data_IF_170789396787
#
_entry.id   IF_170789396787
#
_cell.length_a   1.000
_cell.length_b   1.000
_cell.length_c   1.000
_cell.angle_alpha   90.00
_cell.angle_beta   90.00
_cell.angle_gamma   90.00
#
_symmetry.space_group_name_H-M   'P 1'
#
loop_
_entity.id
_entity.type
_entity.pdbx_description
1 polymer ?
#
# COMPACT_ATOMS: atom_id res chain seq x y z
N UNK A 1 -32.46 -34.43 -0.85
CA UNK A 1 -31.81 -35.04 0.23
C UNK A 1 -30.59 -33.87 -0.62
N UNK A 2 -30.79 -32.91 0.10
CA UNK A 2 -29.31 -31.47 -0.50
C UNK A 2 -28.01 -31.45 0.30
N UNK A 3 -27.31 -31.92 -0.35
CA UNK A 3 -25.75 -31.65 0.76
C UNK A 3 -25.30 -30.46 0.56
N UNK A 4 -25.35 -29.47 1.86
CA UNK A 4 -24.57 -28.20 1.61
C UNK A 4 -23.25 -28.61 1.42
N UNK A 5 -22.93 -27.86 0.41
CA UNK A 5 -21.10 -27.86 -0.63
C UNK A 5 -20.23 -27.40 0.95
N UNK A 6 -19.60 -28.85 1.43
CA UNK A 6 -18.64 -28.51 2.27
C UNK A 6 -18.02 -27.42 2.07
N UNK A 7 -17.78 -26.18 2.65
CA UNK A 7 -17.05 -25.03 2.34
C UNK A 7 -15.42 -25.84 2.90
N UNK A 8 -14.43 -25.95 1.93
CA UNK A 8 -13.45 -26.90 2.43
C UNK A 8 -12.30 -25.60 3.58
N UNK A 9 -12.16 -26.65 4.41
CA UNK A 9 -11.74 -25.88 5.51
C UNK A 9 -10.33 -24.74 4.76
N UNK A 10 -9.93 -23.68 5.73
CA UNK A 10 -9.22 -22.59 4.70
C UNK A 10 -8.16 -22.90 4.34
N UNK A 11 -7.93 -24.23 3.08
CA UNK A 11 -6.64 -24.65 2.94
C UNK A 11 -5.62 -23.58 2.79
N UNK A 12 -4.30 -23.87 2.79
CA UNK A 12 -3.60 -23.68 2.09
C UNK A 12 -3.11 -23.47 0.64
N UNK A 13 -4.57 -23.94 0.10
CA UNK A 13 -4.18 -24.18 -1.47
C UNK A 13 -3.38 -22.71 -1.95
N UNK A 14 -1.71 -23.07 -2.15
CA UNK A 14 -1.31 -22.03 -3.07
C UNK A 14 -1.93 -21.70 -3.86
N UNK A 15 -2.47 -20.54 -4.14
CA UNK A 15 -3.14 -20.42 -6.06
C UNK A 15 -1.83 -19.47 -6.24
N UNK A 16 -1.95 -19.65 -7.73
CA UNK A 16 -0.99 -18.68 -8.45
C UNK A 16 -0.68 -17.49 -8.13
N UNK A 17 -1.50 -16.87 -7.70
CA UNK A 17 -1.52 -15.14 -6.87
C UNK A 17 -1.27 -15.28 -5.64
N UNK A 18 -1.26 -15.84 -4.89
CA UNK A 18 -1.11 -16.05 -3.39
C UNK A 18 1.19 -16.48 -3.14
N UNK A 19 1.26 -17.03 -4.65
CA UNK A 19 2.67 -16.99 -4.55
C UNK A 19 3.48 -15.54 -4.87
N UNK A 20 3.18 -15.25 -5.83
CA UNK A 20 3.33 -14.31 -6.57
C UNK A 20 3.20 -13.00 -5.37
N UNK A 21 2.04 -12.97 -4.28
CA UNK A 21 2.22 -11.98 -3.37
C UNK A 21 3.06 -12.11 -2.23
N UNK A 22 3.35 -13.77 -2.39
CA UNK A 22 4.56 -13.87 -1.29
C UNK A 22 6.03 -13.95 -1.64
N UNK A 23 6.11 -13.82 -2.90
CA UNK A 23 7.47 -13.01 -3.38
C UNK A 23 7.42 -11.71 -3.56
N UNK A 24 6.62 -11.02 -3.86
CA UNK A 24 6.25 -9.82 -3.34
C UNK A 24 7.14 -9.31 -2.12
N UNK A 25 6.47 -10.02 -1.09
CA UNK A 25 6.99 -9.67 0.32
C UNK A 25 8.48 -10.09 0.59
N UNK A 26 8.59 -11.31 0.07
CA UNK A 26 10.65 -11.23 -0.17
C UNK A 26 11.08 -10.59 -0.69
N UNK A 27 10.78 -10.01 -1.91
CA UNK A 27 11.18 -9.14 -2.71
C UNK A 27 12.13 -7.92 -2.12
N UNK A 28 11.17 -7.63 -1.17
CA UNK A 28 10.87 -5.92 -0.05
C UNK A 28 12.43 -6.27 0.64
N UNK A 29 12.43 -7.17 1.21
CA UNK A 29 14.32 -7.11 1.87
C UNK A 29 15.51 -6.62 0.86
N UNK A 30 15.61 -7.18 -0.49
CA UNK A 30 16.41 -7.59 -1.31
C UNK A 30 16.51 -5.56 -2.31
N UNK A 31 15.03 -5.53 -2.09
CA UNK A 31 15.10 -3.97 -2.57
C UNK A 31 15.39 -2.89 -1.75
N UNK A 32 15.01 -3.08 -0.19
CA UNK A 32 15.84 -2.46 0.98
C UNK A 32 16.87 -2.58 0.62
N UNK A 33 17.94 -3.40 0.62
CA UNK A 33 19.28 -3.78 0.30
C UNK A 33 20.05 -3.23 -0.56
N UNK A 34 19.01 -3.16 -2.05
CA UNK A 34 19.84 -2.88 -3.29
C UNK A 34 19.68 -0.84 -3.30
N UNK A 35 18.77 -0.09 -2.34
CA UNK A 35 18.70 0.74 -2.63
C UNK A 35 19.37 1.41 -1.29
N UNK A 36 19.91 0.37 -0.01
CA UNK A 36 20.54 1.12 1.00
C UNK A 36 22.31 0.69 0.56
N UNK A 37 22.53 -0.22 -0.90
CA UNK A 37 24.21 -0.31 -1.41
C UNK A 37 23.68 0.61 -2.05
N UNK A 38 23.34 1.58 -2.70
CA UNK A 38 23.47 2.33 -4.11
C UNK A 38 22.81 1.86 -4.97
N UNK A 39 22.66 0.84 -5.29
CA UNK A 39 22.26 -0.60 -6.56
C UNK A 39 21.32 0.34 -6.89
N UNK A 40 21.12 1.44 -7.44
CA UNK A 40 20.09 1.99 -8.33
C UNK A 40 19.68 1.50 -9.29
N UNK A 41 19.55 0.95 -10.12
CA UNK A 41 19.56 -0.04 -11.22
C UNK A 41 18.86 -1.32 -11.11
N UNK A 42 19.61 -1.82 -9.60
CA UNK A 42 19.19 -3.36 -9.11
C UNK A 42 17.50 -2.73 -8.88
N UNK A 43 17.75 -2.03 -7.78
CA UNK A 43 16.28 -0.94 -7.42
C UNK A 43 15.25 -1.23 -8.06
N UNK A 44 15.16 -0.37 -9.34
CA UNK A 44 14.71 -0.12 -9.98
C UNK A 44 13.85 -1.14 -11.31
N UNK A 45 15.06 -1.80 -11.32
CA UNK A 45 14.28 -3.56 -12.34
C UNK A 45 13.53 -4.40 -11.36
N UNK A 46 14.07 -4.28 -9.62
CA UNK A 46 12.91 -4.83 -8.98
C UNK A 46 11.90 -4.27 -8.48
N UNK A 47 11.53 -3.33 -8.49
CA UNK A 47 10.46 -2.00 -8.90
C UNK A 47 9.21 -2.39 -9.48
N UNK A 48 10.05 -2.80 -10.93
CA UNK A 48 9.22 -2.84 -12.04
C UNK A 48 8.69 -4.76 -11.85
N UNK A 49 9.51 -5.32 -11.61
CA UNK A 49 9.22 -6.93 -11.41
C UNK A 49 8.03 -6.69 -10.18
N UNK A 50 8.43 -6.20 -9.36
CA UNK A 50 7.10 -6.34 -8.27
C UNK A 50 5.64 -5.60 -8.41
N UNK A 51 5.78 -4.35 -9.99
CA UNK A 51 4.94 -3.56 -10.24
C UNK A 51 4.01 -4.51 -11.31
N UNK A 52 4.90 -5.03 -12.23
CA UNK A 52 4.43 -5.60 -13.24
C UNK A 52 3.95 -6.65 -12.78
N UNK A 53 4.51 -8.22 -11.79
CA UNK A 53 3.86 -8.96 -11.30
C UNK A 53 2.44 -8.57 -10.30
N UNK A 54 2.00 -7.51 -9.88
CA UNK A 54 0.94 -7.51 -9.53
C UNK A 54 -0.29 -6.96 -10.30
N UNK A 55 -0.01 -6.48 -11.27
CA UNK A 55 -0.97 -6.24 -12.66
C UNK A 55 -0.94 -7.48 -13.12
N UNK A 56 -0.13 -8.52 -13.24
CA UNK A 56 -0.33 -9.41 -13.81
C UNK A 56 -1.34 -10.47 -12.88
N UNK A 57 -1.09 -10.54 -11.79
CA UNK A 57 -1.75 -11.47 -10.65
C UNK A 57 -3.34 -11.27 -10.94
N UNK A 58 -3.22 -9.83 -10.17
CA UNK A 58 -5.02 -9.25 -10.61
C UNK A 58 -5.77 -9.16 -11.86
N UNK A 59 -5.03 -9.48 -12.62
CA UNK A 59 -5.23 -9.76 -14.16
C UNK A 59 -5.96 -11.52 -14.38
N UNK A 60 -4.69 -12.23 -13.58
CA UNK A 60 -5.09 -13.27 -13.74
C UNK A 60 -6.07 -14.18 -12.79
N UNK A 61 -6.05 -13.39 -11.20
CA UNK A 61 -6.69 -13.84 -10.30
C UNK A 61 -8.37 -13.51 -11.04
N UNK A 62 -8.89 -12.53 -11.10
CA UNK A 62 -9.94 -11.86 -12.11
C UNK A 62 -10.84 -12.87 -13.26
N UNK A 63 -9.77 -13.39 -14.32
CA UNK A 63 -9.64 -14.01 -15.11
C UNK A 63 -10.37 -15.48 -15.49
N UNK A 64 -9.45 -15.92 -14.01
CA UNK A 64 -9.68 -17.77 -13.99
C UNK A 64 -10.54 -17.40 -12.83
N UNK A 65 -11.21 -16.43 -12.11
CA UNK A 65 -11.41 -16.84 -10.04
C UNK A 65 -10.53 -17.61 -9.14
N UNK A 66 -9.80 -17.28 -9.46
CA UNK A 66 -8.49 -17.77 -8.25
C UNK A 66 -8.12 -17.33 -7.52
N UNK A 67 -9.49 -16.55 -7.05
CA UNK A 67 -9.17 -15.28 -5.74
C UNK A 67 -9.00 -15.63 -4.55
N UNK A 68 -8.37 -16.09 -3.87
CA UNK A 68 -8.82 -16.98 -2.38
C UNK A 68 -8.80 -15.36 -1.62
N UNK A 69 -9.23 -16.14 -0.48
CA UNK A 69 -9.55 -14.87 0.73
C UNK A 69 -8.32 -14.94 1.51
N UNK A 70 -7.60 -15.83 1.22
CA UNK A 70 -6.08 -15.10 1.82
C UNK A 70 -5.41 -13.84 1.24
N UNK A 71 -5.47 -14.40 -0.15
CA UNK A 71 -4.60 -13.83 -1.07
C UNK A 71 -5.24 -12.20 -1.37
N UNK A 72 -6.27 -11.81 -0.95
CA UNK A 72 -7.24 -10.71 -0.87
C UNK A 72 -6.84 -9.70 0.23
N UNK A 73 -6.56 -10.39 1.61
CA UNK A 73 -5.84 -9.60 2.53
C UNK A 73 -4.52 -9.42 2.36
N UNK A 74 -3.45 -10.21 1.72
CA UNK A 74 -2.03 -10.36 1.64
C UNK A 74 -1.83 -9.56 0.38
N UNK A 75 -2.60 -9.02 -0.32
CA UNK A 75 -2.17 -8.09 -1.34
C UNK A 75 -1.71 -7.07 -1.25
N UNK A 76 -2.85 -6.63 -0.49
CA UNK A 76 -2.98 -4.71 -0.02
C UNK A 76 -1.95 -5.20 1.08
N UNK A 77 -1.98 -6.04 1.85
CA UNK A 77 -0.27 -5.53 2.99
C UNK A 77 0.88 -5.73 2.32
N UNK A 78 1.27 -6.57 1.29
CA UNK A 78 2.34 -6.56 0.53
C UNK A 78 2.64 -5.40 -0.50
N UNK A 79 1.81 -4.97 -0.48
CA UNK A 79 1.83 -3.34 -1.60
C UNK A 79 2.40 -2.75 -0.17
N UNK A 80 1.62 -2.37 0.33
CA UNK A 80 2.06 -1.21 1.91
C UNK A 80 3.71 -1.61 2.14
N UNK A 81 3.52 -3.20 2.38
CA UNK A 81 5.34 -3.06 2.89
C UNK A 81 6.23 -2.33 1.92
N UNK A 82 6.21 -2.62 0.58
CA UNK A 82 6.80 -2.44 -0.31
C UNK A 82 7.35 -1.11 -0.34
N UNK A 83 5.76 -0.26 -0.55
CA UNK A 83 5.57 1.14 -0.29
C UNK A 83 6.52 1.88 0.50
N UNK A 84 6.01 1.31 1.82
CA UNK A 84 6.56 1.93 2.97
C UNK A 84 8.15 1.85 3.42
N UNK A 85 8.78 0.68 2.91
CA UNK A 85 9.86 -0.16 2.66
C UNK A 85 10.95 0.65 1.80
N UNK A 86 10.35 0.86 0.23
CA UNK A 86 11.01 2.22 -0.06
C UNK A 86 10.82 3.14 0.13
N UNK A 87 10.47 4.06 0.61
CA UNK A 87 10.07 5.48 1.67
C UNK A 87 11.15 5.62 2.47
N UNK A 88 11.05 4.46 3.59
CA UNK A 88 12.19 4.66 4.78
C UNK A 88 13.52 4.15 3.92
N UNK A 89 13.78 3.67 3.21
CA UNK A 89 15.13 3.31 2.25
C UNK A 89 15.67 4.46 1.63
N UNK A 90 14.89 5.33 0.81
CA UNK A 90 14.85 6.56 0.16
C UNK A 90 14.97 7.60 0.87
N UNK A 91 14.36 7.60 2.34
CA UNK A 91 14.37 8.68 3.10
C UNK A 91 16.03 8.37 3.80
N UNK A 92 16.04 7.57 4.49
CA UNK A 92 17.77 7.03 5.05
C UNK A 92 18.83 7.63 4.09
N UNK A 93 19.15 6.96 2.22
CA UNK A 93 19.94 8.27 1.77
C UNK A 93 19.56 9.20 1.19
N UNK A 94 19.01 9.67 1.77
CA UNK A 94 18.58 11.49 2.09
C UNK A 94 17.83 11.84 0.22
N UNK A 95 17.38 10.35 -0.69
CA UNK A 95 16.77 11.13 -1.63
C UNK A 95 15.27 11.84 -1.63
N UNK A 96 14.53 11.42 -0.52
CA UNK A 96 13.58 12.33 0.01
C UNK A 96 13.62 12.78 1.47
N UNK A 97 13.00 13.92 1.20
CA UNK A 97 12.91 14.49 2.84
C UNK A 97 12.79 13.51 4.22
N UNK A 98 12.79 13.43 4.91
CA UNK A 98 12.74 12.23 6.37
C UNK A 98 10.82 12.72 6.80
N UNK A 99 10.47 14.23 6.86
CA UNK A 99 9.37 14.46 7.05
C UNK A 99 8.26 13.78 6.33
N UNK A 100 8.09 13.66 4.90
CA UNK A 100 7.92 13.14 3.91
C UNK A 100 7.20 11.97 4.24
N UNK A 101 8.47 11.21 4.52
CA UNK A 101 8.97 9.37 4.70
C UNK A 101 8.02 9.76 6.20
N UNK A 102 8.29 10.07 7.37
CA UNK A 102 7.28 10.07 8.38
C UNK A 102 5.41 10.86 8.47
N UNK A 103 5.57 11.76 7.01
CA UNK A 103 4.14 12.03 7.11
C UNK A 103 3.32 10.95 6.37
N UNK A 104 3.94 10.28 4.88
CA UNK A 104 3.45 9.08 4.57
C UNK A 104 3.44 7.62 5.22
N UNK A 105 4.00 7.38 6.22
CA UNK A 105 4.25 6.14 6.59
C UNK A 105 3.05 6.59 8.93
N UNK A 106 3.12 7.67 8.51
CA UNK A 106 1.92 7.49 9.82
C UNK A 106 0.53 8.02 9.03
N UNK A 107 0.47 8.58 8.41
CA UNK A 107 -0.59 8.61 7.61
C UNK A 107 -1.07 6.62 7.48
N UNK A 108 -0.35 5.91 6.81
CA UNK A 108 -1.25 4.72 6.55
C UNK A 108 -0.96 3.75 8.02
N UNK A 109 -0.02 3.87 9.04
CA UNK A 109 -0.70 3.59 10.30
C UNK A 109 -1.93 3.99 10.65
N UNK A 110 -2.21 5.60 10.57
CA UNK A 110 -3.35 5.83 11.28
C UNK A 110 -4.83 5.38 10.41
N UNK A 111 -4.52 5.16 8.77
CA UNK A 111 -5.76 4.41 8.40
C UNK A 111 -5.64 2.68 8.68
N UNK A 112 -4.84 2.38 8.67
CA UNK A 112 -4.77 0.73 9.41
C UNK A 112 -4.96 0.68 10.93
N UNK A 113 -4.59 1.62 11.66
CA UNK A 113 -4.99 1.28 13.25
C UNK A 113 -6.24 1.82 13.57
N UNK A 114 -7.08 2.76 12.57
CA UNK A 114 -8.76 3.06 12.78
C UNK A 114 -9.06 2.09 12.10
N UNK A 115 -8.77 1.07 11.34
CA UNK A 115 -9.59 0.00 11.05
C UNK A 115 -10.01 -1.11 11.68
N UNK A 116 -8.55 -1.11 12.14
CA UNK A 116 -8.83 -2.40 13.14
C UNK A 116 -8.93 -1.90 14.68
N UNK A 117 -9.12 -0.97 14.85
CA UNK A 117 -9.79 -0.12 15.97
C UNK A 117 -11.67 -0.41 15.80
N UNK A 118 -11.67 -0.13 14.95
CA UNK A 118 -13.31 -0.29 14.63
C UNK A 118 -13.47 -1.75 14.59
N UNK A 119 -12.99 -2.66 14.31
CA UNK A 119 -13.34 -3.88 14.20
C UNK A 119 -13.33 -4.15 15.17
N UNK A 120 -12.67 -3.78 16.35
CA UNK A 120 -12.46 -4.56 18.33
C UNK A 120 -13.40 -3.94 18.62
N UNK A 121 -14.00 -2.93 18.73
CA UNK A 121 -15.44 -1.78 18.77
C UNK A 121 -16.57 -2.88 18.81
N UNK A 122 -16.40 -3.40 17.67
CA UNK A 122 -18.07 -4.12 16.97
C UNK A 122 -18.56 -3.58 16.53
N UNK A 123 -18.35 -1.82 16.11
CA UNK A 123 -18.68 -1.16 15.32
C UNK A 123 -18.00 -1.10 13.62
N UNK A 124 -18.30 -2.08 12.82
CA UNK A 124 -16.80 -1.72 11.42
C UNK A 124 -17.07 -0.05 10.86
N UNK A 125 -16.67 0.42 10.87
CA UNK A 125 -16.35 1.38 10.40
C UNK A 125 -16.56 1.01 8.67
N UNK A 126 -17.60 1.61 7.98
CA UNK A 126 -17.78 1.56 6.26
C UNK A 126 -16.99 2.58 5.57
N UNK A 127 -15.57 2.70 5.89
CA UNK A 127 -15.01 4.14 5.05
C UNK A 127 -15.11 3.40 3.83
N UNK A 128 -15.91 4.07 3.03
CA UNK A 128 -15.83 3.93 1.62
C UNK A 128 -14.58 4.23 1.04
N UNK A 129 -14.21 3.99 -0.15
CA UNK A 129 -12.73 4.30 -0.29
C UNK A 129 -12.86 5.58 -1.03
N UNK A 130 -12.69 6.29 -0.31
CA UNK A 130 -12.26 7.57 -0.58
C UNK A 130 -11.16 7.96 -1.75
N UNK A 131 -11.85 8.27 -2.83
CA UNK A 131 -11.38 8.13 -3.93
C UNK A 131 -9.20 9.12 -3.45
N UNK A 132 -9.43 10.16 -2.87
CA UNK A 132 -8.60 10.94 -2.71
C UNK A 132 -7.17 9.66 -1.43
N UNK A 133 -7.90 8.97 -1.02
CA UNK A 133 -6.94 7.60 -0.56
C UNK A 133 -6.07 7.09 -1.63
N UNK A 134 -7.32 6.59 -2.84
CA UNK A 134 -6.28 5.69 -4.12
C UNK A 134 -5.30 6.81 -4.72
N UNK A 135 -5.73 8.16 -5.21
CA UNK A 135 -4.70 9.10 -5.86
C UNK A 135 -3.73 9.16 -4.97
N UNK A 136 -3.93 9.64 -3.42
CA UNK A 136 -2.63 9.43 -3.41
C UNK A 136 -1.37 8.10 -2.80
N UNK A 137 -2.09 6.89 -2.90
CA UNK A 137 -1.34 5.83 -3.38
C UNK A 137 -0.56 5.67 -4.48
N UNK A 138 -1.28 6.26 -6.06
CA UNK A 138 -0.77 6.43 -6.72
C UNK A 138 0.22 7.17 -7.30
N UNK A 139 0.02 8.87 -6.37
CA UNK A 139 1.06 9.23 -6.90
C UNK A 139 2.19 8.91 -5.79
N UNK A 140 2.20 8.26 -4.54
CA UNK A 140 3.14 7.62 -3.67
C UNK A 140 3.93 6.40 -4.61
N UNK A 141 3.01 5.16 -5.49
CA UNK A 141 4.00 4.51 -6.00
C UNK A 141 4.87 5.75 -7.12
N UNK A 142 4.05 6.53 -8.15
CA UNK A 142 5.05 7.22 -8.99
C UNK A 142 6.20 7.87 -8.63
N UNK A 143 5.76 8.74 -7.23
CA UNK A 143 7.17 9.35 -6.80
C UNK A 143 8.20 8.66 -6.14
N UNK A 144 7.99 7.22 -5.81
CA UNK A 144 9.39 6.29 -5.51
C UNK A 144 9.55 6.08 -6.69
N UNK A 145 8.73 5.12 -7.76
CA UNK A 145 9.59 4.61 -9.30
C UNK A 145 10.07 5.94 -9.83
N UNK A 146 9.79 7.30 -9.69
CA UNK A 146 10.61 8.49 -10.17
C UNK A 146 11.78 8.91 -9.18
N UNK A 147 11.97 8.58 -8.58
CA UNK A 147 13.08 8.99 -7.29
C UNK A 147 14.34 7.84 -7.66
N UNK A 148 13.58 6.55 -7.42
CA UNK A 148 14.71 5.69 -8.20
C UNK A 148 14.99 5.64 -9.53
N UNK A 149 14.09 5.92 -10.55
CA UNK A 149 14.78 5.92 -11.74
C UNK A 149 15.57 6.94 -11.91
N UNK A 150 15.03 8.15 -11.76
CA UNK A 150 16.32 9.55 -11.81
C UNK A 150 17.28 8.96 -11.02
N UNK A 151 17.68 8.51 -9.71
CA UNK A 151 18.91 8.15 -9.30
C UNK A 151 19.42 6.86 -10.12
N UNK A 152 18.92 6.00 -10.69
CA UNK A 152 18.96 4.91 -11.33
C UNK A 152 19.84 5.40 -13.10
N UNK A 153 19.27 6.16 -13.35
CA UNK A 153 19.58 6.49 -15.02
C UNK A 153 20.58 8.20 -14.63
N UNK A 154 20.87 8.38 -13.39
CA UNK A 154 21.31 10.12 -13.67
C UNK A 154 20.01 11.16 -14.10
N UNK A 155 19.00 11.07 -14.53
CA UNK A 155 18.20 12.08 -14.55
C UNK A 155 18.23 13.40 -13.63
N UNK A 156 18.63 14.35 -14.03
CA UNK A 156 18.40 15.60 -13.62
C UNK A 156 16.84 16.62 -13.65
N UNK A 157 15.92 15.77 -13.17
CA UNK A 157 14.59 16.30 -13.09
C UNK A 157 14.00 16.79 -11.40
N UNK A 158 15.11 17.40 -10.81
CA UNK A 158 14.62 18.11 -9.80
C UNK A 158 13.31 18.75 -9.50
N UNK A 159 13.44 19.73 -10.27
CA UNK A 159 12.34 20.59 -10.52
C UNK A 159 10.49 18.91 -10.48
N UNK A 160 10.55 18.55 -11.46
CA UNK A 160 9.62 17.39 -11.13
C UNK A 160 9.68 16.48 -10.16
N UNK A 161 10.52 15.97 -9.43
CA UNK A 161 10.56 15.26 -8.40
C UNK A 161 10.00 16.02 -7.03
N UNK A 162 10.31 17.39 -7.05
CA UNK A 162 9.73 18.46 -5.91
C UNK A 162 8.44 18.35 -6.28
N UNK A 163 7.84 18.69 -7.27
CA UNK A 163 6.82 19.26 -7.38
C UNK A 163 5.92 17.43 -7.55
N UNK A 164 5.99 16.52 -7.64
CA UNK A 164 5.52 15.04 -7.44
C UNK A 164 5.29 15.05 -5.51
N UNK A 165 6.70 15.42 -4.83
CA UNK A 165 7.08 15.60 -3.62
C UNK A 165 5.72 16.53 -2.75
N UNK A 166 5.28 17.17 -3.27
CA UNK A 166 4.16 18.44 -2.84
C UNK A 166 2.50 18.18 -3.28
N UNK A 167 2.65 16.97 -4.34
CA UNK A 167 1.32 16.79 -4.57
C UNK A 167 1.34 15.28 -3.48
N UNK A 168 2.27 14.26 -3.75
CA UNK A 168 1.98 13.72 -2.51
C UNK A 168 2.08 13.92 -0.97
N UNK A 169 2.62 15.28 -0.78
CA UNK A 169 2.30 15.73 0.76
C UNK A 169 1.27 16.23 0.95
N UNK A 170 0.08 16.91 -0.44
CA UNK A 170 -1.15 17.37 -0.39
C UNK A 170 -1.81 16.41 -0.07
N UNK A 171 -1.41 15.09 -1.01
CA UNK A 171 -2.55 14.49 -1.08
C UNK A 171 -2.93 13.23 0.09
N UNK A 172 -1.65 13.44 1.08
CA UNK A 172 -1.63 12.61 2.10
C UNK A 172 -1.88 13.57 2.96
N UNK A 173 -2.07 14.67 3.27
CA UNK A 173 -2.74 15.48 4.27
C UNK A 173 -3.89 15.25 4.07
N UNK A 174 -4.95 15.64 2.60
CA UNK A 174 -6.43 15.58 2.85
C UNK A 174 -6.60 14.25 3.06
N UNK A 175 -6.03 13.04 2.65
CA UNK A 175 -6.31 11.30 2.84
C UNK A 175 -6.67 11.57 4.50
N UNK A 176 -5.83 12.33 5.46
CA UNK A 176 -5.62 12.16 6.53
C UNK A 176 -6.85 13.36 7.32
N UNK A 177 -7.38 14.09 6.72
CA UNK A 177 -8.22 15.06 6.95
C UNK A 177 -9.45 14.32 6.87
N UNK A 178 -9.55 13.53 5.56
CA UNK A 178 -10.98 12.76 5.40
C UNK A 178 -11.01 11.72 6.44
N UNK A 179 -9.98 10.94 6.68
CA UNK A 179 -10.23 10.00 7.40
C UNK A 179 -10.65 10.30 8.94
N UNK A 180 -9.55 11.46 9.61
CA UNK A 180 -10.02 12.07 10.59
C UNK A 180 -11.66 12.59 10.78
N UNK A 181 -12.13 13.28 9.93
CA UNK A 181 -13.32 13.59 9.75
C UNK A 181 -14.27 12.26 9.90
N UNK A 182 -14.32 11.19 9.55
CA UNK A 182 -15.05 10.26 9.36
C UNK A 182 -14.99 9.41 10.50
N UNK A 183 -14.14 9.32 11.07
CA UNK A 183 -13.29 8.67 12.64
C UNK A 183 -14.18 9.69 13.34
N UNK A 184 -14.93 10.71 13.41
CA UNK A 184 -15.10 11.96 14.26
C UNK A 184 -16.89 11.77 14.24
N UNK A 185 -17.34 11.63 12.72
CA UNK A 185 -18.39 11.35 12.80
C UNK A 185 -18.79 9.95 13.09
N UNK A 186 -18.49 8.89 12.98
CA UNK A 186 -18.59 7.82 13.76
C UNK A 186 -18.75 7.48 15.00
N UNK A 187 -17.76 8.13 15.74
CA UNK A 187 -17.79 8.46 17.11
C UNK A 187 -19.18 9.59 17.57
N UNK A 188 -19.39 10.33 16.74
CA UNK A 188 -20.36 11.22 17.37
C UNK A 188 -21.75 10.51 16.94
N UNK A 189 -22.34 10.15 16.04
CA UNK A 189 -23.24 9.19 15.80
C UNK A 189 -23.56 7.93 16.69
N UNK A 190 -22.82 7.62 17.11
CA UNK A 190 -22.39 5.94 18.17
C UNK A 190 -23.25 6.41 19.24
N UNK A 191 -23.21 8.10 19.81
CA UNK A 191 -23.82 8.96 20.59
C UNK A 191 -25.32 9.16 20.96
N UNK A 192 -26.01 8.61 19.58
CA UNK A 192 -27.28 9.07 19.65
C UNK A 192 -28.50 7.88 19.78
N UNK A 193 -28.16 7.09 20.02
CA UNK A 193 -28.70 5.67 19.70
C UNK A 193 -29.33 5.09 21.02
N UNK A 194 -28.45 5.46 22.50
CA UNK A 194 -28.85 5.05 23.55
C UNK A 194 -29.29 6.33 24.59
N UNK A 195 -30.77 6.50 24.11
CA UNK A 195 -31.48 7.68 25.18
C UNK A 195 -33.23 7.51 24.76
#
# INVERSE_FOLDING_TARGET
MWRPAEADPPGLSLSLPNLITLARILLVPVMVWAIASDQMTAAFTLFLIAGISDGVDGFLAKRFGMATAVGAYLDPLADKVLIVSIYVSLGIIEAIPRWLVILVVSRDILIVGGIMLSWVLGDPITIKPATVSRLNTVAQILLGGVVIAARAFQWQIAGGINALMGLVAVLTLLSIAVYLQEWVRHVGGAGQGSG
#
